data_IF_593248499436
#
_entry.id   IF_593248499436
#
_cell.length_a   1.000
_cell.length_b   1.000
_cell.length_c   1.000
_cell.angle_alpha   90.00
_cell.angle_beta   90.00
_cell.angle_gamma   90.00
#
_symmetry.space_group_name_H-M   'P 1'
#
loop_
_entity.id
_entity.type
_entity.pdbx_description
1 polymer ?
#
# COMPACT_ATOMS: atom_id res chain seq x y z
N UNK A 1 -66.25 -56.28 30.07
CA UNK A 1 -64.71 -56.93 29.14
C UNK A 1 -64.28 -55.62 28.50
N UNK A 2 -63.14 -55.67 28.99
CA UNK A 2 -62.39 -54.40 29.07
C UNK A 2 -60.55 -54.28 27.72
N UNK A 3 -61.01 -53.31 27.30
CA UNK A 3 -59.90 -53.50 26.40
C UNK A 3 -58.87 -52.25 26.68
N UNK A 4 -57.62 -52.51 26.53
CA UNK A 4 -56.29 -51.96 26.83
C UNK A 4 -55.88 -50.62 26.51
N UNK A 5 -55.56 -49.82 26.52
CA UNK A 5 -54.85 -48.78 25.85
C UNK A 5 -54.17 -48.81 25.45
N UNK A 6 -53.32 -48.28 24.36
CA UNK A 6 -52.03 -48.01 23.93
C UNK A 6 -51.31 -46.72 23.81
N UNK A 7 -50.59 -47.00 25.09
CA UNK A 7 -49.42 -45.47 25.20
C UNK A 7 -48.52 -45.16 24.11
N UNK A 8 -48.44 -44.44 23.58
CA UNK A 8 -47.46 -44.51 21.90
C UNK A 8 -46.23 -42.96 23.22
N UNK A 9 -45.10 -43.90 23.44
CA UNK A 9 -44.37 -43.43 24.14
C UNK A 9 -43.21 -42.68 22.76
N UNK A 10 -43.31 -41.30 22.19
CA UNK A 10 -42.82 -40.64 21.18
C UNK A 10 -40.93 -40.03 21.95
N UNK A 11 -40.38 -40.66 21.53
CA UNK A 11 -38.85 -40.54 21.26
C UNK A 11 -38.44 -39.41 20.51
N UNK A 12 -37.91 -38.23 21.45
CA UNK A 12 -37.56 -37.28 20.61
C UNK A 12 -36.07 -37.83 20.53
N UNK A 13 -35.49 -37.80 19.24
CA UNK A 13 -33.88 -37.65 18.74
C UNK A 13 -33.45 -36.27 18.92
N UNK A 14 -32.54 -36.06 20.03
CA UNK A 14 -32.05 -34.71 19.65
C UNK A 14 -30.36 -34.92 19.39
N UNK A 15 -30.43 -34.71 17.49
CA UNK A 15 -29.34 -34.70 16.52
C UNK A 15 -28.76 -33.42 17.36
N UNK A 16 -27.77 -33.83 18.00
CA UNK A 16 -26.64 -32.59 17.99
C UNK A 16 -25.77 -32.79 17.09
N UNK A 17 -25.73 -31.60 15.88
CA UNK A 17 -24.87 -31.14 15.31
C UNK A 17 -23.63 -31.29 15.35
N UNK A 18 -22.73 -31.72 15.72
CA UNK A 18 -21.13 -31.35 15.86
C UNK A 18 -20.62 -30.80 14.95
N UNK A 19 -20.59 -29.50 15.15
CA UNK A 19 -19.59 -28.53 14.07
C UNK A 19 -18.13 -28.69 14.09
N UNK A 20 -17.95 -29.59 13.08
CA UNK A 20 -16.49 -30.12 12.58
C UNK A 20 -15.71 -28.67 12.48
N UNK A 21 -14.83 -28.24 13.83
CA UNK A 21 -14.13 -27.19 13.09
C UNK A 21 -13.04 -28.00 13.00
N UNK A 22 -12.82 -27.43 11.12
CA UNK A 22 -11.52 -28.17 10.21
C UNK A 22 -10.61 -27.19 10.97
N UNK A 23 -9.36 -27.76 11.29
CA UNK A 23 -8.24 -28.07 11.97
C UNK A 23 -7.28 -26.55 10.53
N UNK A 24 -7.43 -25.11 10.68
CA UNK A 24 -6.69 -24.34 9.94
C UNK A 24 -5.62 -25.22 9.88
N UNK A 25 -4.87 -25.49 8.84
CA UNK A 25 -3.83 -25.95 8.38
C UNK A 25 -2.89 -24.60 8.51
N UNK A 26 -1.71 -24.51 9.33
CA UNK A 26 -0.91 -23.58 9.77
C UNK A 26 -0.35 -23.38 8.51
N UNK A 27 0.13 -22.25 7.64
CA UNK A 27 1.04 -22.47 6.33
C UNK A 27 2.53 -23.10 6.75
N UNK A 28 2.84 -23.80 5.61
CA UNK A 28 4.07 -24.28 5.91
C UNK A 28 5.74 -23.31 5.50
N UNK A 29 5.10 -22.39 4.69
CA UNK A 29 5.82 -20.98 4.94
C UNK A 29 4.60 -20.09 4.20
N UNK A 30 5.13 -18.69 4.54
CA UNK A 30 4.31 -17.33 4.24
C UNK A 30 4.92 -16.78 2.39
N UNK A 31 3.95 -16.40 2.08
CA UNK A 31 4.65 -15.41 1.13
C UNK A 31 4.07 -14.04 1.19
N UNK A 32 5.69 -13.40 1.39
CA UNK A 32 5.00 -11.69 1.34
C UNK A 32 5.47 -11.25 -0.36
N UNK A 33 4.43 -10.09 -0.78
CA UNK A 33 4.35 -9.67 -2.30
C UNK A 33 5.07 -7.95 -1.56
N UNK A 34 5.63 -7.26 -2.26
CA UNK A 34 6.22 -5.89 -2.08
C UNK A 34 5.67 -5.20 -3.41
N UNK A 35 5.50 -3.82 -3.27
CA UNK A 35 5.49 -2.98 -4.12
C UNK A 35 6.36 -2.42 -4.88
N UNK A 36 5.90 -2.54 -6.13
CA UNK A 36 7.35 -1.96 -6.56
C UNK A 36 7.63 -0.52 -6.83
N UNK A 37 7.49 0.16 -5.96
CA UNK A 37 7.23 1.52 -5.57
C UNK A 37 9.32 2.54 -5.85
N UNK A 38 10.06 1.27 -5.95
CA UNK A 38 11.56 2.00 -6.33
C UNK A 38 12.16 0.77 -7.03
N UNK A 39 13.62 0.73 -7.77
CA UNK A 39 14.32 -0.35 -8.42
C UNK A 39 13.99 -1.82 -7.73
N UNK A 40 13.31 -2.59 -8.66
CA UNK A 40 13.24 -3.88 -8.54
C UNK A 40 14.05 -4.48 -7.57
N UNK A 41 15.07 -4.65 -8.18
CA UNK A 41 16.66 -5.35 -8.00
C UNK A 41 16.77 -5.06 -6.30
N UNK A 42 17.16 -3.93 -6.29
CA UNK A 42 17.39 -3.54 -4.92
C UNK A 42 16.26 -3.81 -3.47
N UNK A 43 15.31 -4.03 -3.97
CA UNK A 43 14.15 -4.30 -3.11
C UNK A 43 14.03 -5.14 -3.07
N UNK A 44 13.92 -6.38 -3.88
CA UNK A 44 14.01 -7.67 -3.80
C UNK A 44 15.20 -8.14 -2.57
N UNK A 45 16.60 -8.30 -2.76
CA UNK A 45 17.14 -8.62 -1.82
C UNK A 45 17.29 -8.10 -0.67
N UNK A 46 17.10 -6.60 -0.39
CA UNK A 46 16.81 -6.24 0.65
C UNK A 46 15.29 -7.21 1.61
N UNK A 47 14.24 -6.98 0.63
CA UNK A 47 13.04 -7.89 0.76
C UNK A 47 13.08 -9.01 1.51
N UNK A 48 14.14 -10.03 0.43
CA UNK A 48 14.48 -11.19 1.01
C UNK A 48 15.09 -11.17 2.19
N UNK A 49 16.04 -10.71 2.76
CA UNK A 49 16.54 -10.02 4.20
C UNK A 49 15.68 -10.20 5.00
N UNK A 50 14.67 -8.95 4.69
CA UNK A 50 13.67 -8.44 5.56
C UNK A 50 12.39 -9.89 6.13
N UNK A 51 12.39 -10.72 5.16
CA UNK A 51 11.34 -12.05 4.65
C UNK A 51 12.15 -13.28 5.83
N UNK A 52 13.60 -13.11 5.52
CA UNK A 52 14.28 -13.69 6.83
C UNK A 52 14.63 -13.22 7.97
N UNK A 53 14.24 -12.03 8.67
CA UNK A 53 13.89 -11.81 9.22
C UNK A 53 12.49 -11.89 10.38
N UNK A 54 11.70 -11.71 8.97
CA UNK A 54 10.20 -11.90 9.77
C UNK A 54 9.90 -13.79 10.05
N UNK A 55 10.60 -14.00 9.10
CA UNK A 55 10.61 -15.69 9.31
C UNK A 55 10.82 -16.48 10.37
N UNK A 56 12.17 -15.68 10.95
CA UNK A 56 12.82 -16.16 12.60
C UNK A 56 11.69 -15.63 13.39
N UNK A 57 11.31 -14.61 13.80
CA UNK A 57 9.99 -14.35 14.49
C UNK A 57 9.11 -15.25 14.43
N UNK A 58 8.06 -15.39 13.57
CA UNK A 58 6.96 -15.93 13.09
C UNK A 58 7.15 -17.58 13.15
N UNK A 59 8.25 -18.15 13.57
CA UNK A 59 8.47 -19.49 13.53
C UNK A 59 7.89 -19.89 11.89
N UNK A 60 7.87 -19.85 10.60
CA UNK A 60 8.10 -20.17 9.30
C UNK A 60 8.83 -19.71 8.06
N UNK A 61 9.23 -20.27 6.94
CA UNK A 61 9.93 -19.57 6.31
C UNK A 61 9.08 -18.20 5.49
N UNK A 62 9.67 -17.22 5.17
CA UNK A 62 8.72 -16.04 4.48
C UNK A 62 9.16 -15.85 3.12
N UNK A 63 8.96 -16.42 1.86
CA UNK A 63 8.92 -15.84 1.31
C UNK A 63 8.70 -14.76 0.52
N UNK A 64 9.58 -14.03 -0.34
CA UNK A 64 9.70 -12.47 -0.71
C UNK A 64 9.47 -12.31 -2.34
N UNK A 65 8.71 -11.48 -3.27
CA UNK A 65 8.78 -11.17 -4.35
C UNK A 65 8.14 -9.86 -4.25
N UNK A 66 8.70 -9.33 -5.47
CA UNK A 66 8.23 -7.99 -6.02
C UNK A 66 7.42 -8.47 -6.92
N UNK A 67 6.15 -6.98 -7.05
CA UNK A 67 5.57 -7.64 -8.12
C UNK A 67 5.29 -6.32 -9.17
N UNK A 68 4.86 -7.02 -10.34
CA UNK A 68 5.13 -6.45 -11.17
C UNK A 68 4.97 -4.45 -11.72
N UNK A 69 3.39 -4.49 -11.37
CA UNK A 69 3.24 -2.84 -10.19
C UNK A 69 2.19 -2.82 -9.34
N UNK A 70 1.14 -2.10 -9.01
CA UNK A 70 0.91 -1.69 -7.91
C UNK A 70 -0.91 -2.92 -8.25
N UNK A 71 -1.37 -2.80 -9.40
CA UNK A 71 -2.44 -4.07 -9.37
C UNK A 71 -2.00 -5.45 -9.25
N UNK A 72 -0.76 -5.78 -9.59
CA UNK A 72 -0.44 -7.51 -9.29
C UNK A 72 -0.16 -7.53 -7.94
N UNK A 73 0.09 -6.58 -7.25
CA UNK A 73 -0.14 -6.98 -5.48
C UNK A 73 -1.31 -7.33 -5.07
N UNK A 74 -2.69 -6.57 -5.82
CA UNK A 74 -3.99 -6.81 -5.00
C UNK A 74 -4.36 -8.32 -5.86
N UNK A 75 -4.17 -8.32 -7.03
CA UNK A 75 -4.10 -9.30 -7.62
C UNK A 75 -4.06 -10.95 -6.65
N UNK A 76 -2.17 -10.29 -6.16
CA UNK A 76 -1.51 -11.81 -5.71
C UNK A 76 -2.50 -11.87 -4.64
N UNK A 77 -3.05 -11.09 -3.38
CA UNK A 77 -3.99 -10.96 -2.28
C UNK A 77 -5.22 -11.59 -2.69
N UNK A 78 -5.71 -11.50 -3.58
CA UNK A 78 -7.07 -11.87 -4.56
C UNK A 78 -7.17 -13.43 -5.00
N UNK A 79 -6.26 -13.48 -5.66
CA UNK A 79 -6.48 -15.13 -6.02
C UNK A 79 -5.35 -15.85 -4.75
N UNK A 80 -5.05 -15.45 -3.75
CA UNK A 80 -4.23 -15.89 -2.50
C UNK A 80 -3.17 -16.87 -2.84
N UNK A 81 -2.39 -16.29 -3.89
CA UNK A 81 -0.66 -16.32 -4.14
C UNK A 81 0.31 -15.62 -3.52
N UNK A 82 -0.37 -14.77 -2.42
CA UNK A 82 0.50 -14.19 -1.94
C UNK A 82 -0.82 -14.06 -0.14
N UNK A 83 0.03 -14.19 0.70
CA UNK A 83 -0.17 -14.34 2.06
C UNK A 83 -0.63 -13.11 2.75
N UNK A 84 0.67 -12.09 2.71
CA UNK A 84 0.76 -10.98 3.30
C UNK A 84 1.42 -9.88 1.57
N UNK A 85 0.65 -8.80 1.92
CA UNK A 85 1.80 -7.53 1.14
C UNK A 85 2.42 -6.58 1.73
N UNK A 86 3.30 -5.96 1.05
CA UNK A 86 3.79 -4.56 1.67
C UNK A 86 2.41 -3.54 0.76
N UNK A 87 1.65 -2.69 1.20
CA UNK A 87 0.70 -1.86 0.87
C UNK A 87 1.08 -0.57 1.21
N UNK A 88 1.06 0.31 0.33
CA UNK A 88 0.54 1.43 0.50
C UNK A 88 -0.51 1.90 0.98
N UNK A 89 -1.11 2.80 1.40
CA UNK A 89 -2.48 3.57 1.69
C UNK A 89 -3.53 2.97 0.51
N UNK A 90 -3.36 4.15 -0.74
CA UNK A 90 -4.46 3.45 -1.92
C UNK A 90 -4.57 2.21 -1.90
N UNK A 91 -3.41 1.87 -2.03
CA UNK A 91 -3.53 -0.06 -2.68
C UNK A 91 -3.89 -0.82 -1.24
N UNK A 92 -3.68 -0.46 -0.04
CA UNK A 92 -4.68 -1.32 0.84
C UNK A 92 -6.25 -1.10 0.99
N UNK A 93 -6.73 0.24 0.80
CA UNK A 93 -8.02 0.37 0.28
C UNK A 93 -8.66 -0.18 -0.31
N UNK A 94 -7.99 -0.24 -1.91
CA UNK A 94 -8.16 -1.01 -3.35
C UNK A 94 -7.87 -2.75 -2.89
N UNK A 95 -7.03 -3.20 -2.16
CA UNK A 95 -7.02 -4.68 -1.62
C UNK A 95 -8.19 -4.99 -0.67
N UNK A 96 -8.45 -3.83 0.30
CA UNK A 96 -9.49 -4.13 1.40
C UNK A 96 -10.78 -4.48 0.55
N UNK A 97 -11.34 -3.49 -0.29
CA UNK A 97 -12.56 -3.73 -1.10
C UNK A 97 -12.44 -4.82 -2.09
N UNK A 98 -11.09 -5.25 -2.61
CA UNK A 98 -11.47 -6.26 -3.99
C UNK A 98 -11.12 -7.84 -3.51
N UNK A 99 -10.02 -7.47 -2.30
CA UNK A 99 -9.61 -8.89 -2.19
C UNK A 99 -9.87 -8.89 -0.56
N UNK A 100 -10.57 -8.82 0.29
CA UNK A 100 -10.73 -8.61 1.61
C UNK A 100 -9.53 -9.06 2.35
N UNK A 101 -8.82 -7.76 1.67
CA UNK A 101 -7.44 -8.03 2.20
C UNK A 101 -7.75 -7.15 4.02
N UNK A 102 -6.78 -7.56 5.00
CA UNK A 102 -7.20 -6.73 5.95
C UNK A 102 -5.52 -6.18 6.28
N UNK A 103 -5.29 -4.85 7.00
CA UNK A 103 -3.94 -4.49 7.54
C UNK A 103 -3.66 -5.24 8.84
N UNK A 104 -2.01 -5.47 8.93
CA UNK A 104 -1.97 -6.45 9.97
C UNK A 104 -0.81 -5.32 10.84
N UNK A 105 -0.19 -4.37 10.09
CA UNK A 105 0.15 -3.41 10.79
C UNK A 105 0.92 -2.27 9.42
N UNK A 106 1.10 -0.61 10.43
CA UNK A 106 1.26 0.03 9.10
C UNK A 106 2.85 0.58 9.85
N UNK A 107 3.72 1.13 8.82
CA UNK A 107 4.96 1.63 8.92
C UNK A 107 4.59 2.80 9.97
N UNK A 108 6.17 3.14 10.72
CA UNK A 108 6.39 4.28 11.30
C UNK A 108 7.85 5.25 10.01
N UNK A 109 7.68 6.00 9.99
CA UNK A 109 8.35 6.95 9.24
C UNK A 109 8.96 7.88 9.57
N UNK A 110 9.99 8.39 9.50
CA UNK A 110 10.65 9.07 10.45
C UNK A 110 10.00 9.96 11.79
N UNK A 111 9.69 9.06 12.24
CA UNK A 111 8.52 9.02 13.44
C UNK A 111 7.36 9.60 13.30
N UNK A 112 6.93 9.23 12.21
CA UNK A 112 5.60 10.06 11.84
C UNK A 112 4.10 9.10 11.41
N UNK A 113 3.48 9.41 12.15
CA UNK A 113 2.26 8.67 11.70
C UNK A 113 1.72 8.86 10.11
N UNK A 114 1.76 9.56 9.53
CA UNK A 114 1.46 10.56 7.97
C UNK A 114 2.81 10.71 7.69
N UNK A 115 2.68 11.16 5.94
CA UNK A 115 2.72 11.60 5.48
C UNK A 115 2.51 12.78 4.38
N UNK A 116 3.34 13.22 3.14
CA UNK A 116 2.16 13.97 2.27
C UNK A 116 2.89 13.67 0.46
N UNK A 117 1.73 14.36 -0.32
CA UNK A 117 2.33 14.44 -1.63
C UNK A 117 2.72 15.48 -1.95
N UNK A 118 3.77 15.99 -2.73
CA UNK A 118 4.29 17.21 -3.15
C UNK A 118 4.03 16.89 -4.90
N UNK A 119 4.04 17.84 -5.92
CA UNK A 119 4.09 18.49 -7.09
C UNK A 119 4.92 19.08 -7.39
N UNK A 120 6.21 18.26 -7.85
CA UNK A 120 7.44 18.56 -7.94
C UNK A 120 7.49 19.20 -9.29
N UNK A 121 8.50 20.33 -9.84
CA UNK A 121 8.94 21.03 -11.17
C UNK A 121 10.27 21.12 -10.67
N UNK A 122 11.08 21.18 -11.68
CA UNK A 122 12.64 22.18 -12.14
C UNK A 122 12.69 23.07 -11.89
N UNK A 123 13.36 23.83 -10.72
CA UNK A 123 13.43 25.74 -10.56
C UNK A 123 13.76 26.38 -11.51
N UNK A 124 14.61 25.47 -12.85
CA UNK A 124 14.80 26.10 -13.80
C UNK A 124 13.98 26.19 -15.21
N UNK A 125 12.36 25.58 -14.63
CA UNK A 125 11.15 25.70 -15.35
C UNK A 125 10.83 26.69 -15.21
N UNK A 126 10.42 27.72 -15.05
CA UNK A 126 9.90 29.11 -14.34
C UNK A 126 8.26 28.17 -14.02
N UNK A 127 8.15 27.34 -14.26
CA UNK A 127 7.05 26.86 -12.94
C UNK A 127 7.00 27.31 -11.75
N UNK A 128 5.97 28.13 -11.03
CA UNK A 128 6.36 28.92 -9.49
C UNK A 128 4.72 28.52 -9.14
N UNK A 129 4.09 28.00 -9.76
CA UNK A 129 2.40 27.94 -8.66
C UNK A 129 1.77 26.20 -9.93
N UNK A 130 0.56 25.97 -9.70
CA UNK A 130 -0.13 25.11 -9.71
C UNK A 130 -1.08 24.40 -11.04
N UNK A 131 -1.11 26.36 -11.14
CA UNK A 131 -2.05 26.47 -12.42
C UNK A 131 -1.15 26.88 -13.59
N UNK A 132 0.46 27.00 -13.33
CA UNK A 132 1.31 27.21 -14.37
C UNK A 132 1.36 25.71 -15.16
N UNK A 133 0.72 24.53 -14.62
CA UNK A 133 0.97 23.23 -14.95
C UNK A 133 -0.21 23.09 -15.95
N UNK A 134 -0.92 24.41 -16.70
CA UNK A 134 -1.52 23.80 -17.38
C UNK A 134 -0.98 23.25 -18.50
N UNK A 135 -0.99 22.82 -19.41
CA UNK A 135 -0.82 22.66 -20.48
C UNK A 135 0.74 22.00 -20.46
N UNK A 136 1.22 21.62 -19.73
CA UNK A 136 2.75 21.06 -19.06
C UNK A 136 2.43 19.24 -19.47
N UNK A 137 3.66 18.41 -19.08
CA UNK A 137 3.95 17.17 -19.41
C UNK A 137 3.76 16.79 -18.12
N UNK A 138 2.78 15.92 -16.92
CA UNK A 138 2.96 15.68 -15.95
C UNK A 138 3.40 14.09 -15.67
N UNK A 139 4.01 13.56 -14.68
CA UNK A 139 4.28 11.96 -14.85
C UNK A 139 3.71 12.06 -13.48
N UNK A 140 2.91 10.57 -13.25
CA UNK A 140 2.34 10.27 -12.15
C UNK A 140 3.29 8.85 -11.49
N UNK A 141 3.17 8.05 -10.57
CA UNK A 141 3.62 7.23 -10.20
C UNK A 141 2.62 5.63 -10.93
N UNK A 142 1.33 5.35 -10.25
CA UNK A 142 0.52 4.45 -10.81
C UNK A 142 -0.51 4.83 -10.56
N UNK A 143 -1.68 4.69 -10.86
CA UNK A 143 -3.26 4.75 -10.54
C UNK A 143 -3.40 4.41 -9.31
N UNK A 144 -2.67 3.61 -8.34
CA UNK A 144 -3.54 2.97 -7.05
C UNK A 144 -2.24 3.77 -6.34
N UNK A 145 -1.30 4.38 -7.15
CA UNK A 145 -0.17 5.15 -5.66
C UNK A 145 -1.11 6.15 -5.25
N UNK A 146 -0.99 6.53 -3.92
CA UNK A 146 -1.72 7.63 -2.64
C UNK A 146 -0.75 8.70 -3.50
N UNK A 147 0.38 9.20 -3.25
CA UNK A 147 1.26 10.29 -3.37
C UNK A 147 1.53 10.28 -4.28
N UNK A 148 1.79 9.06 -5.14
CA UNK A 148 2.06 9.46 -6.99
C UNK A 148 0.85 9.49 -7.78
N UNK A 149 -0.61 9.30 -7.60
CA UNK A 149 -1.44 9.39 -8.03
C UNK A 149 -2.82 10.39 -7.40
N UNK A 150 -3.45 9.33 -6.97
CA UNK A 150 -4.97 9.51 -6.06
C UNK A 150 -5.00 11.03 -5.56
N UNK A 151 -3.84 11.22 -4.30
CA UNK A 151 -3.61 12.31 -3.44
C UNK A 151 -3.57 14.08 -4.31
N UNK A 152 -2.61 13.98 -5.57
CA UNK A 152 -2.52 14.71 -6.50
C UNK A 152 -3.52 14.96 -7.18
N UNK A 153 -4.40 13.99 -7.78
CA UNK A 153 -5.18 14.74 -8.23
C UNK A 153 -6.42 14.81 -7.52
N UNK A 154 -7.05 14.61 -6.59
CA UNK A 154 -7.79 14.98 -5.61
C UNK A 154 -7.34 16.41 -5.03
N UNK A 155 -6.23 16.82 -5.12
CA UNK A 155 -5.69 18.49 -4.86
C UNK A 155 -5.87 19.49 -6.10
N UNK A 156 -6.34 18.77 -6.95
CA UNK A 156 -6.52 19.08 -8.63
C UNK A 156 -8.09 19.80 -8.99
N UNK A 157 -8.74 18.67 -8.75
CA UNK A 157 -9.96 18.50 -8.37
C UNK A 157 -10.74 19.81 -7.61
N UNK A 158 -10.38 19.40 -6.32
CA UNK A 158 -10.56 20.48 -5.16
C UNK A 158 -10.18 21.44 -5.90
N UNK A 159 -9.08 22.14 -6.52
CA UNK A 159 -8.92 23.81 -7.05
C UNK A 159 -9.37 23.64 -8.12
N UNK A 160 -10.27 22.95 -8.86
CA UNK A 160 -10.86 23.22 -10.21
C UNK A 160 -10.30 23.27 -11.74
N UNK A 161 -8.83 22.70 -11.12
CA UNK A 161 -7.98 22.60 -12.40
C UNK A 161 -8.34 21.16 -13.72
N UNK A 162 -8.77 20.20 -12.63
CA UNK A 162 -8.73 18.78 -13.32
C UNK A 162 -10.68 18.84 -13.49
N UNK A 163 -11.12 18.61 -14.84
CA UNK A 163 -12.15 18.21 -14.84
C UNK A 163 -12.88 16.91 -15.27
N UNK A 164 -14.19 16.52 -15.10
CA UNK A 164 -14.37 14.57 -15.24
C UNK A 164 -13.52 13.89 -14.75
N UNK A 165 -12.83 14.17 -13.58
CA UNK A 165 -11.31 13.63 -13.59
C UNK A 165 -10.76 12.99 -14.50
N UNK A 166 -10.20 13.76 -15.64
CA UNK A 166 -9.82 13.30 -16.28
C UNK A 166 -8.53 14.65 -16.26
N UNK A 167 -7.21 14.01 -16.37
CA UNK A 167 -5.89 14.83 -16.15
C UNK A 167 -5.56 15.63 -17.17
N UNK A 168 -6.08 15.17 -18.39
CA UNK A 168 -5.61 15.19 -19.67
C UNK A 168 -6.74 16.66 -20.07
N UNK A 169 -7.95 17.38 -18.97
CA UNK A 169 -8.03 18.50 -18.89
C UNK A 169 -7.45 19.83 -18.66
N UNK A 170 -6.44 19.17 -18.23
CA UNK A 170 -5.38 20.10 -17.36
C UNK A 170 -4.35 19.90 -18.10
N UNK A 171 -3.55 18.95 -18.10
CA UNK A 171 -1.91 18.62 -18.99
C UNK A 171 -2.37 18.73 -20.33
N UNK A 172 -1.47 18.58 -21.10
CA UNK A 172 -0.57 18.54 -22.16
C UNK A 172 -0.69 17.06 -22.34
N UNK A 173 0.27 16.25 -21.77
CA UNK A 173 0.48 14.95 -21.00
C UNK A 173 0.39 14.63 -20.03
N UNK A 174 0.07 13.13 -19.76
CA UNK A 174 0.11 12.06 -18.99
C UNK A 174 0.96 10.95 -19.04
N UNK A 175 2.09 10.46 -18.20
CA UNK A 175 2.29 9.36 -18.14
C UNK A 175 2.60 8.78 -17.07
N UNK A 176 2.48 7.34 -16.96
CA UNK A 176 2.53 6.78 -15.90
C UNK A 176 3.91 6.29 -15.66
N UNK A 177 4.86 6.43 -14.58
CA UNK A 177 6.37 5.91 -14.79
C UNK A 177 6.61 5.13 -14.31
N UNK A 178 5.54 4.02 -12.83
CA UNK A 178 5.60 2.59 -12.41
C UNK A 178 6.31 2.89 -11.38
N UNK A 179 7.34 3.73 -11.05
CA UNK A 179 7.77 3.94 -9.35
C UNK A 179 8.04 5.21 -9.31
N UNK A 180 8.33 6.06 -8.07
CA UNK A 180 8.81 6.64 -7.20
C UNK A 180 10.18 8.06 -8.06
N UNK A 181 11.58 6.69 -8.01
CA UNK A 181 12.61 6.95 -8.28
C UNK A 181 12.82 7.37 -9.98
N UNK A 182 11.67 6.35 -10.85
CA UNK A 182 11.17 6.79 -12.08
C UNK A 182 11.04 8.23 -12.85
N UNK A 183 9.72 8.26 -11.76
CA UNK A 183 9.30 9.56 -12.02
C UNK A 183 10.72 10.59 -11.82
N UNK A 184 11.04 11.12 -10.48
CA UNK A 184 12.14 11.83 -10.08
C UNK A 184 13.44 11.80 -11.34
N UNK A 185 13.79 10.84 -11.63
CA UNK A 185 15.01 10.92 -12.91
C UNK A 185 14.32 11.58 -14.03
N UNK A 186 12.81 11.27 -14.30
CA UNK A 186 12.35 11.78 -15.37
C UNK A 186 12.02 13.52 -14.94
N UNK A 187 11.84 13.49 -14.48
CA UNK A 187 11.43 15.29 -13.91
C UNK A 187 13.36 15.97 -13.88
N UNK A 188 14.08 15.25 -13.34
CA UNK A 188 15.43 15.78 -13.44
C UNK A 188 16.15 15.98 -14.83
N UNK A 189 15.78 14.78 -15.56
CA UNK A 189 16.76 14.90 -16.71
C UNK A 189 15.86 15.56 -17.63
N UNK A 190 14.47 16.34 -17.52
CA UNK A 190 13.89 17.29 -18.40
C UNK A 190 12.35 16.74 -19.17
N UNK A 191 12.48 15.17 -19.25
CA UNK A 191 11.27 14.74 -19.85
C UNK A 191 10.00 14.49 -19.35
N UNK A 192 10.26 15.22 -18.62
CA UNK A 192 8.65 16.17 -17.99
C UNK A 192 8.50 16.75 -17.18
N UNK A 193 7.56 17.90 -17.07
CA UNK A 193 7.43 19.32 -16.78
C UNK A 193 6.96 18.51 -14.75
N UNK A 194 6.41 17.92 -14.45
CA UNK A 194 6.03 18.00 -12.97
C UNK A 194 6.13 16.29 -12.70
N UNK A 195 6.12 16.38 -11.98
CA UNK A 195 5.75 14.72 -10.84
C UNK A 195 4.85 15.02 -9.86
N UNK A 196 4.24 13.89 -9.40
CA UNK A 196 3.86 13.42 -8.27
C UNK A 196 4.91 12.36 -7.53
N UNK A 197 4.68 13.05 -6.32
CA UNK A 197 5.63 12.12 -5.27
C UNK A 197 5.90 12.33 -3.63
N UNK A 198 5.82 11.05 -2.75
CA UNK A 198 5.41 12.00 -1.32
C UNK A 198 6.46 12.55 -0.99
N UNK A 199 6.60 13.73 -0.04
CA UNK A 199 6.98 14.33 0.35
C UNK A 199 8.70 14.91 0.73
N UNK A 200 9.13 13.67 0.89
CA UNK A 200 10.70 13.19 0.80
C UNK A 200 11.32 12.64 0.09
N UNK A 201 11.23 12.19 -1.22
CA UNK A 201 11.04 11.63 -2.32
C UNK A 201 12.48 12.07 -2.64
N UNK A 202 12.50 13.68 -3.04
CA UNK A 202 13.70 14.02 -3.54
C UNK A 202 14.63 13.65 -2.76
N UNK A 203 15.04 13.88 -1.38
CA UNK A 203 15.86 13.48 -0.51
C UNK A 203 16.01 12.17 -0.64
N UNK A 204 15.22 11.47 -0.67
CA UNK A 204 15.20 9.76 -1.05
C UNK A 204 16.20 8.97 -1.85
N UNK A 205 16.12 9.75 -3.01
CA UNK A 205 16.38 9.00 -4.41
C UNK A 205 17.10 10.38 -5.06
N UNK A 206 17.55 11.68 -5.10
CA UNK A 206 18.78 11.88 -5.59
C UNK A 206 19.65 12.05 -3.97
N UNK A 207 20.76 11.37 -4.35
CA UNK A 207 21.62 11.43 -3.70
C UNK A 207 22.84 12.58 -3.48
N UNK A 208 22.75 13.04 -4.62
CA UNK A 208 23.68 14.21 -5.12
C UNK A 208 22.70 15.91 -4.39
N UNK A 209 23.45 16.39 -3.46
CA UNK A 209 22.70 17.62 -2.81
C UNK A 209 22.41 18.39 -4.12
N UNK A 210 23.35 18.85 -5.31
CA UNK A 210 23.22 19.34 -6.19
C UNK A 210 21.53 19.33 -7.45
N UNK A 211 21.64 17.71 -7.58
CA UNK A 211 20.34 17.08 -7.68
C UNK A 211 19.38 17.41 -7.32
N UNK A 212 19.34 17.43 -5.78
CA UNK A 212 18.31 18.08 -4.99
C UNK A 212 17.79 19.75 -5.21
N UNK A 213 18.76 20.28 -5.25
CA UNK A 213 18.98 21.90 -5.42
C UNK A 213 18.27 22.64 -7.12
N UNK A 214 17.80 21.49 -7.40
CA UNK A 214 17.72 21.57 -9.24
C UNK A 214 15.68 21.52 -9.47
N UNK A 215 15.50 20.67 -8.26
CA UNK A 215 14.04 20.32 -8.01
C UNK A 215 13.45 21.49 -6.74
N UNK A 216 12.23 22.18 -6.85
CA UNK A 216 11.24 22.65 -6.25
C UNK A 216 9.56 22.03 -6.00
N UNK A 217 9.02 22.66 -5.29
CA UNK A 217 7.77 21.85 -5.23
C UNK A 217 6.52 23.02 -5.26
N UNK A 218 5.51 23.10 -6.19
CA UNK A 218 4.81 23.65 -6.45
C UNK A 218 3.68 23.57 -5.26
N UNK A 219 3.21 22.60 -4.74
CA UNK A 219 1.66 22.43 -4.41
C UNK A 219 1.97 20.87 -3.23
N UNK A 220 1.61 20.32 -2.13
CA UNK A 220 1.61 19.54 -0.96
C UNK A 220 0.15 19.39 -0.62
N UNK A 221 -0.31 18.33 -0.29
CA UNK A 221 -1.58 17.55 -0.23
C UNK A 221 -1.80 17.48 1.11
N UNK A 222 -3.16 17.24 1.56
CA UNK A 222 -3.33 16.80 2.71
C UNK A 222 -2.95 15.58 3.33
N UNK A 223 -2.25 15.54 4.61
CA UNK A 223 -1.71 14.01 5.12
C UNK A 223 -2.65 13.09 4.55
N UNK A 224 -1.58 11.90 4.24
CA UNK A 224 -1.96 9.94 4.02
C UNK A 224 -1.50 9.69 4.94
N UNK A 225 -2.39 8.83 5.59
CA UNK A 225 -1.97 7.24 6.61
C UNK A 225 -0.73 6.71 6.20
N UNK A 226 0.11 6.25 6.40
CA UNK A 226 1.58 5.39 6.39
C UNK A 226 0.93 4.22 6.03
N UNK A 227 1.74 3.58 4.90
CA UNK A 227 1.93 2.57 4.35
C UNK A 227 1.64 1.26 5.49
N UNK A 228 1.64 -0.20 4.80
CA UNK A 228 1.80 -1.04 5.67
C UNK A 228 2.25 -2.52 5.42
N UNK A 229 1.57 -3.57 6.11
CA UNK A 229 1.47 -5.01 5.66
C UNK A 229 -0.17 -5.40 6.10
N UNK A 230 -0.64 -5.85 4.59
CA UNK A 230 -1.43 -6.24 4.51
C UNK A 230 -1.79 -7.72 4.51
N UNK A 231 -2.92 -8.86 5.57
CA UNK A 231 -2.76 -10.05 5.19
C UNK A 231 -4.29 -10.43 3.68
N UNK A 232 -4.09 -11.57 3.53
CA UNK A 232 -5.03 -11.92 2.76
C UNK A 232 -6.37 -11.93 3.46
N UNK A 233 -7.76 -12.06 2.28
CA UNK A 233 -8.82 -12.57 3.07
C UNK A 233 -8.47 -14.33 3.49
N UNK A 234 -9.11 -15.36 4.46
CA UNK A 234 -9.27 -16.21 5.21
C UNK A 234 -7.25 -16.67 5.41
N UNK A 235 -6.35 -15.87 5.67
CA UNK A 235 -5.00 -16.16 6.62
C UNK A 235 -5.79 -16.44 7.88
N UNK A 236 -5.19 -17.60 8.42
CA UNK A 236 -5.22 -18.25 9.82
C UNK A 236 -5.11 -16.37 10.40
N UNK A 237 -6.12 -16.75 11.67
CA UNK A 237 -6.01 -15.38 12.75
C UNK A 237 -5.02 -15.59 13.43
N UNK A 238 -4.44 -16.73 14.12
CA UNK A 238 -3.20 -16.90 15.03
C UNK A 238 -2.43 -17.03 14.08
N UNK A 239 -2.15 -17.13 13.02
CA UNK A 239 -1.14 -16.45 11.66
C UNK A 239 -1.00 -14.81 12.02
N UNK A 240 -1.77 -14.35 11.70
CA UNK A 240 -2.44 -13.13 11.32
C UNK A 240 -1.49 -12.28 12.72
N UNK A 241 -2.06 -13.09 13.73
CA UNK A 241 -1.36 -12.49 15.07
C UNK A 241 -0.38 -12.72 15.59
N UNK A 242 0.55 -13.68 14.96
CA UNK A 242 1.99 -13.76 15.33
C UNK A 242 2.70 -13.18 14.09
N UNK A 243 2.41 -12.97 12.72
CA UNK A 243 3.16 -11.85 12.26
C UNK A 243 3.02 -10.50 12.45
N UNK A 244 1.83 -9.86 13.48
CA UNK A 244 1.24 -8.88 13.87
C UNK A 244 2.40 -8.28 14.51
N UNK A 245 2.91 -9.58 15.64
CA UNK A 245 3.33 -9.71 16.69
C UNK A 245 5.07 -9.33 16.33
N UNK A 246 5.28 -10.51 15.23
CA UNK A 246 6.42 -10.03 15.01
C UNK A 246 6.86 -9.18 14.26
N UNK A 247 6.17 -8.37 13.58
CA UNK A 247 6.57 -7.14 12.74
C UNK A 247 6.70 -5.58 14.07
N UNK A 248 6.01 -5.66 15.32
CA UNK A 248 6.26 -4.68 16.25
C UNK A 248 7.58 -5.10 17.10
N UNK A 249 8.03 -6.19 16.43
CA UNK A 249 9.23 -6.18 17.39
C UNK A 249 10.81 -6.08 16.08
N UNK A 250 10.74 -5.43 15.17
CA UNK A 250 11.15 -5.60 13.87
C UNK A 250 11.82 -3.59 14.24
N UNK A 251 12.04 -3.35 15.26
CA UNK A 251 12.58 -1.46 15.10
C UNK A 251 13.76 -2.30 16.20
N UNK A 252 14.27 -0.58 16.28
CA UNK A 252 16.02 -0.24 16.78
C UNK A 252 17.05 -0.41 15.98
N UNK A 253 18.05 -0.16 16.71
CA UNK A 253 19.00 0.05 16.03
C UNK A 253 19.68 -1.63 15.75
N UNK A 254 18.82 -2.86 16.06
CA UNK A 254 18.91 -3.69 15.19
C UNK A 254 19.04 -4.14 13.59
N UNK A 255 18.02 -3.57 13.87
CA UNK A 255 17.19 -3.53 12.19
C UNK A 255 17.30 -2.06 11.43
N UNK A 256 17.48 -1.38 12.36
CA UNK A 256 17.63 0.30 11.92
C UNK A 256 18.02 0.08 10.13
N UNK A 257 19.00 -0.52 9.78
CA UNK A 257 19.72 -0.63 8.84
C UNK A 257 19.14 -1.26 7.46
N UNK A 258 18.32 -2.23 8.02
CA UNK A 258 17.04 -3.16 6.60
C UNK A 258 16.38 -2.44 6.51
N UNK A 259 15.60 -1.64 7.94
CA UNK A 259 14.59 -1.04 7.78
C UNK A 259 14.53 0.09 6.67
N UNK A 260 15.58 0.86 6.87
CA UNK A 260 15.91 2.26 6.37
C UNK A 260 16.15 1.65 4.14
N UNK A 261 16.99 0.30 4.24
CA UNK A 261 17.12 0.17 2.72
C UNK A 261 15.44 -0.49 2.42
N UNK A 262 14.45 -1.12 3.11
CA UNK A 262 13.19 -1.61 2.52
C UNK A 262 12.39 -0.82 1.94
N UNK A 263 12.14 0.53 3.28
CA UNK A 263 11.30 1.36 2.55
C UNK A 263 12.05 2.87 3.26
N UNK A 264 12.52 3.19 3.64
CA UNK A 264 13.16 4.03 4.70
C UNK A 264 12.36 4.46 6.36
N UNK A 265 11.86 3.46 6.72
CA UNK A 265 11.00 3.00 7.46
C UNK A 265 11.85 2.92 9.31
N UNK A 266 11.41 3.20 10.29
CA UNK A 266 11.58 2.85 11.21
C UNK A 266 11.15 1.71 12.11
N UNK A 267 10.24 1.08 11.36
CA UNK A 267 9.90 0.31 12.16
C UNK A 267 8.44 -0.08 11.94
N UNK A 268 7.58 -0.78 12.47
CA UNK A 268 5.89 -1.31 12.65
C UNK A 268 5.25 -0.62 14.09
N UNK A 269 4.06 -0.54 13.78
CA UNK A 269 3.07 -0.10 14.63
C UNK A 269 1.56 -0.73 14.40
N UNK A 270 0.89 -0.61 15.57
CA UNK A 270 -0.70 -1.25 15.30
C UNK A 270 -1.28 -0.59 14.18
N UNK A 271 -1.90 -1.13 13.29
CA UNK A 271 -3.23 -0.26 12.40
C UNK A 271 -3.99 -0.75 12.83
N UNK A 272 -5.11 0.08 12.34
CA UNK A 272 -6.70 0.01 12.15
C UNK A 272 -7.29 0.45 11.53
N UNK A 273 -8.15 -0.08 10.61
CA UNK A 273 -8.64 0.03 9.26
C UNK A 273 -9.41 1.35 8.83
N UNK A 274 -10.23 1.98 9.89
CA UNK A 274 -10.57 3.04 10.31
C UNK A 274 -9.58 4.47 9.69
N UNK A 275 -7.96 4.21 10.04
CA UNK A 275 -7.47 4.98 9.59
C UNK A 275 -6.92 5.42 8.29
N UNK A 276 -7.67 4.35 7.15
CA UNK A 276 -7.62 4.64 6.03
C UNK A 276 -8.96 5.23 5.39
N UNK A 277 -9.71 5.80 6.23
CA UNK A 277 -11.09 6.34 5.73
C UNK A 277 -10.87 7.72 5.06
N UNK A 278 -9.68 8.70 4.99
CA UNK A 278 -9.12 9.76 4.49
C UNK A 278 -9.40 9.14 2.99
N UNK A 279 -8.44 7.81 2.65
CA UNK A 279 -8.11 6.87 1.39
C UNK A 279 -9.18 7.03 0.76
N UNK A 280 -10.01 6.24 1.76
CA UNK A 280 -11.36 5.84 1.05
C UNK A 280 -12.15 6.48 0.54
N UNK A 281 -12.30 7.97 0.61
CA UNK A 281 -12.67 9.08 0.26
C UNK A 281 -12.62 10.34 -0.60
N UNK A 282 -10.67 9.55 -0.40
CA UNK A 282 -10.01 10.40 -1.98
C UNK A 282 -10.31 9.43 -2.96
N UNK A 283 -10.00 8.11 -3.30
CA UNK A 283 -10.79 7.22 -4.19
C UNK A 283 -12.21 7.38 -4.37
N UNK A 284 -13.30 7.39 -3.86
CA UNK A 284 -14.41 7.78 -4.02
C UNK A 284 -14.56 9.03 -4.54
N UNK A 285 -14.02 9.79 -4.72
CA UNK A 285 -13.66 11.73 -5.01
C UNK A 285 -13.90 11.53 -6.50
N UNK A 286 -12.43 10.36 -7.14
CA UNK A 286 -11.50 10.05 -8.27
C UNK A 286 -12.67 9.14 -8.87
N UNK A 287 -13.73 8.81 -8.65
CA UNK A 287 -14.88 7.28 -9.10
C UNK A 287 -14.25 6.63 -9.49
N UNK A 288 -12.94 6.32 -8.97
CA UNK A 288 -11.70 4.95 -9.15
C UNK A 288 -12.63 3.56 -8.73
N UNK A 289 -13.48 3.20 -9.86
CA UNK A 289 -14.07 1.70 -10.26
C UNK A 289 -12.96 1.33 -10.44
N UNK A 290 -11.86 0.27 -9.82
CA UNK A 290 -11.17 -0.38 -10.73
C UNK A 290 -11.48 -1.16 -11.71
N UNK A 291 -10.60 -1.19 -12.85
CA UNK A 291 -11.19 -2.09 -14.16
C UNK A 291 -10.57 -3.56 -14.17
#
# INVERSE_FOLDING_TARGET
MTSPSRRTFARWLVATLAASACPAVAADRLHLVLTPSQKPTDLLATGEEFGRVLGTLVGVPVRVTVASDYAAVIEALRNRSADLAFVHPGGYVLASREAKAVIVAKNVWHGKASFTSRIYVRRDSGITSLEALRGRTMAFVDPASSSGYIYPMVLLIKRGLVTNRDPKTFFKDVVFSGAHDASMRALLNGHVDAIASFDMAREQYLKDKAERERLDFVAETEPIPEAGIAARDGLDPATVAKVRSALLQIRGPAHAALLKRLYEIDGFEVAEDREYDPVRAAIELLGARPR
#
